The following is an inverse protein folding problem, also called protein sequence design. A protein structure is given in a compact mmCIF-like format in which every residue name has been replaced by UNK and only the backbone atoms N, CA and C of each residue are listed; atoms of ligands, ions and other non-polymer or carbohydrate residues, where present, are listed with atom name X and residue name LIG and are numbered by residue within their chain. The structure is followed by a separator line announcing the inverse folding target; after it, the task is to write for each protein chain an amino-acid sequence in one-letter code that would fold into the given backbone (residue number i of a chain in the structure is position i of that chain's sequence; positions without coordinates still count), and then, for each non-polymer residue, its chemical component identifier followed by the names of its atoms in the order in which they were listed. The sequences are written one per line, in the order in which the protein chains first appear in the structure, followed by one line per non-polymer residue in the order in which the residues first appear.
data_IF_424808498039
#
_entry.id   IF_424808498039
#
_cell.length_a   1.000
_cell.length_b   1.000
_cell.length_c   1.000
_cell.angle_alpha   90.00
_cell.angle_beta   90.00
_cell.angle_gamma   90.00
#
_symmetry.space_group_name_H-M   'P 1'
#
loop_
_entity.id
_entity.type
_entity.pdbx_description
1 polymer ?
#
# COMPACT_ATOMS: atom_id res chain seq x y z
N UNK A 1 34.88 -28.03 18.57
CA UNK A 1 34.12 -26.80 18.82
C UNK A 1 34.80 -25.65 18.70
N UNK A 2 34.75 -24.44 18.05
CA UNK A 2 34.88 -23.03 18.11
C UNK A 2 33.68 -22.55 17.88
N UNK A 3 33.75 -21.48 19.15
CA UNK A 3 32.48 -20.67 18.44
C UNK A 3 32.27 -19.44 17.58
N UNK A 4 31.93 -19.37 16.34
CA UNK A 4 32.12 -18.92 15.04
C UNK A 4 31.46 -17.48 16.13
N UNK A 5 31.89 -16.45 16.41
CA UNK A 5 31.57 -15.16 16.89
C UNK A 5 32.53 -14.48 16.11
N UNK A 6 31.74 -13.65 14.77
CA UNK A 6 32.75 -12.37 14.61
C UNK A 6 32.43 -12.03 13.10
N UNK A 7 31.24 -12.36 12.46
CA UNK A 7 30.55 -12.28 11.34
C UNK A 7 28.89 -11.35 11.14
N UNK A 8 28.47 -11.73 12.12
CA UNK A 8 27.03 -11.42 12.74
C UNK A 8 26.70 -9.96 12.57
N UNK A 9 27.38 -9.20 13.66
CA UNK A 9 26.89 -7.83 14.49
C UNK A 9 26.96 -6.69 13.08
N UNK A 10 28.00 -6.95 11.98
CA UNK A 10 27.97 -5.54 11.55
C UNK A 10 27.36 -5.50 9.97
N UNK A 11 26.01 -6.22 9.76
CA UNK A 11 25.27 -6.02 8.25
C UNK A 11 23.34 -5.99 9.03
N UNK A 12 23.89 -5.65 9.75
CA UNK A 12 22.23 -5.50 10.93
C UNK A 12 21.93 -3.78 10.64
N UNK A 13 21.07 -3.45 9.97
CA UNK A 13 19.98 -2.11 9.59
C UNK A 13 20.49 -1.67 11.32
N UNK A 14 20.30 -0.52 12.00
CA UNK A 14 20.45 -0.11 13.70
C UNK A 14 18.98 -0.12 13.51
N UNK A 15 18.21 -0.52 15.14
CA UNK A 15 17.32 -0.32 15.68
C UNK A 15 16.60 0.71 15.24
N UNK A 16 16.96 2.07 15.62
CA UNK A 16 17.06 3.12 15.61
C UNK A 16 16.52 3.75 14.43
N UNK A 17 16.70 3.20 13.17
CA UNK A 17 16.39 4.00 11.88
C UNK A 17 15.84 2.88 11.45
N UNK A 18 15.24 1.71 12.31
CA UNK A 18 14.18 0.85 11.65
C UNK A 18 12.86 1.58 12.31
N UNK A 19 13.35 2.16 13.36
CA UNK A 19 12.39 2.75 14.12
C UNK A 19 12.02 3.76 13.58
N UNK A 20 13.20 5.29 13.37
CA UNK A 20 12.25 6.28 12.32
C UNK A 20 11.72 5.62 10.74
N UNK A 21 12.09 4.80 10.27
CA UNK A 21 11.50 3.96 8.62
C UNK A 21 10.23 3.84 8.98
N UNK A 22 9.64 3.09 10.02
CA UNK A 22 8.13 2.89 10.45
C UNK A 22 7.55 4.83 11.33
N UNK A 23 8.42 5.60 11.69
CA UNK A 23 7.63 6.46 12.12
C UNK A 23 7.40 7.44 10.64
N UNK A 24 8.50 7.46 9.72
CA UNK A 24 8.38 8.32 8.77
C UNK A 24 7.23 7.81 8.06
N UNK A 25 7.21 6.36 7.46
CA UNK A 25 6.36 5.79 6.57
C UNK A 25 4.75 5.74 7.30
N UNK A 26 4.36 5.71 8.25
CA UNK A 26 3.20 5.77 8.94
C UNK A 26 2.92 7.51 9.03
N UNK A 27 3.49 8.56 9.29
CA UNK A 27 3.31 9.76 9.49
C UNK A 27 2.87 10.29 7.74
N UNK A 28 3.73 9.26 6.77
CA UNK A 28 3.61 9.92 5.34
C UNK A 28 2.74 9.63 4.82
N UNK A 29 2.47 8.18 5.25
CA UNK A 29 0.48 7.54 5.47
C UNK A 29 -0.29 8.36 5.88
N UNK A 30 -0.45 8.59 6.51
CA UNK A 30 -1.50 9.85 7.83
C UNK A 30 -1.66 10.91 6.62
N UNK A 31 -0.87 11.61 6.46
CA UNK A 31 -0.55 12.58 5.71
C UNK A 31 -1.41 12.45 4.32
N UNK A 32 -0.86 11.48 3.75
CA UNK A 32 -1.73 11.31 2.08
C UNK A 32 -3.09 11.00 2.38
N UNK A 33 -3.70 10.00 3.84
CA UNK A 33 -4.53 9.90 3.94
C UNK A 33 -5.67 11.18 4.21
N UNK A 34 -5.36 12.16 5.01
CA UNK A 34 -5.89 13.48 5.10
C UNK A 34 -5.98 14.13 4.06
N UNK A 35 -5.10 14.28 3.12
CA UNK A 35 -5.02 14.76 1.67
C UNK A 35 -6.20 14.13 0.99
N UNK A 36 -6.31 13.18 0.52
CA UNK A 36 -7.73 12.15 -0.28
C UNK A 36 -8.70 12.49 0.88
N UNK A 37 -9.10 12.49 1.44
CA UNK A 37 -9.98 12.55 2.99
C UNK A 37 -10.87 13.49 2.52
N UNK A 38 -10.04 15.04 2.33
CA UNK A 38 -10.66 16.37 2.88
C UNK A 38 -10.14 16.96 1.38
N UNK A 39 -10.93 16.96 0.21
CA UNK A 39 -10.04 17.18 -1.19
C UNK A 39 -11.03 18.99 -1.45
N UNK A 40 -11.47 19.43 -0.14
CA UNK A 40 -11.88 20.56 0.41
C UNK A 40 -11.39 21.09 1.00
N UNK A 41 -9.94 20.75 0.91
CA UNK A 41 -8.89 21.42 1.87
C UNK A 41 -8.47 22.24 0.73
N UNK A 42 -8.29 23.48 1.58
CA UNK A 42 -7.56 24.84 -0.04
C UNK A 42 -6.96 24.08 -0.69
N UNK A 43 -6.40 24.88 -1.75
CA UNK A 43 -5.40 24.15 -2.60
C UNK A 43 -3.94 24.19 -1.71
N UNK A 44 -3.30 25.44 -1.19
CA UNK A 44 -2.58 25.92 -0.16
C UNK A 44 -2.45 24.96 0.68
N UNK A 45 -3.45 24.77 1.87
CA UNK A 45 -3.03 23.11 3.21
C UNK A 45 -3.06 21.74 2.16
N UNK A 46 -3.57 21.36 0.92
CA UNK A 46 -3.15 20.52 0.66
C UNK A 46 -1.69 20.48 -0.04
N UNK A 47 -0.95 21.16 -0.44
CA UNK A 47 0.20 21.40 -0.89
C UNK A 47 1.35 21.35 0.55
N UNK A 48 0.94 22.14 1.26
CA UNK A 48 2.07 22.22 2.77
C UNK A 48 1.89 20.77 3.38
N UNK A 49 0.74 19.66 3.02
CA UNK A 49 0.79 18.64 3.61
C UNK A 49 1.54 17.80 2.69
N UNK A 50 1.48 17.86 1.18
CA UNK A 50 1.82 17.21 0.01
C UNK A 50 3.67 17.86 0.29
N UNK A 51 3.79 18.40 0.39
CA UNK A 51 5.04 19.34 0.61
C UNK A 51 5.55 18.78 1.71
N UNK A 52 5.54 18.33 3.00
CA UNK A 52 5.72 17.71 4.36
C UNK A 52 5.91 16.44 4.02
N UNK A 53 5.04 15.21 3.31
CA UNK A 53 5.60 14.19 2.95
C UNK A 53 6.27 14.04 1.77
N UNK A 54 6.80 14.71 1.01
CA UNK A 54 7.89 14.68 -0.21
C UNK A 54 9.09 15.27 0.86
N UNK A 55 9.05 15.60 1.60
CA UNK A 55 10.45 16.17 2.70
C UNK A 55 10.75 15.08 3.84
N UNK A 56 9.60 14.33 4.32
CA UNK A 56 9.74 13.36 4.82
C UNK A 56 10.65 12.39 4.43
N UNK A 57 9.83 11.54 2.77
CA UNK A 57 10.86 11.18 2.09
C UNK A 57 12.24 11.45 2.12
N UNK A 58 12.28 12.57 1.67
CA UNK A 58 13.68 13.23 0.76
C UNK A 58 14.83 12.70 2.39
N UNK A 59 14.22 13.13 3.19
CA UNK A 59 14.99 12.95 4.57
C UNK A 59 15.41 11.37 4.89
N UNK A 60 14.46 10.30 4.60
CA UNK A 60 14.42 9.49 4.21
C UNK A 60 15.61 8.79 3.47
N UNK A 61 15.12 9.29 2.24
CA UNK A 61 16.25 9.33 1.30
C UNK A 61 17.94 9.35 1.51
N UNK A 62 18.03 10.63 1.42
CA UNK A 62 19.40 10.96 2.19
C UNK A 62 20.08 10.70 3.64
N UNK A 63 19.09 9.91 4.49
CA UNK A 63 19.73 9.18 5.15
C UNK A 63 19.76 7.33 4.95
N UNK A 64 19.13 6.49 4.18
CA UNK A 64 19.18 5.92 3.39
C UNK A 64 20.79 5.66 2.94
N UNK A 65 20.94 6.38 1.77
CA UNK A 65 22.38 6.88 1.22
C UNK A 65 23.82 6.77 2.68
N UNK A 66 23.32 7.93 3.21
CA UNK A 66 24.20 7.53 4.29
C UNK A 66 24.38 6.67 5.29
N UNK A 67 23.58 5.84 5.93
CA UNK A 67 23.60 4.41 6.27
C UNK A 67 23.84 3.12 5.48
N UNK A 68 24.41 2.78 4.04
CA UNK A 68 24.59 2.67 3.58
C UNK A 68 26.08 2.64 3.62
N UNK A 69 26.73 3.63 4.02
CA UNK A 69 28.41 3.66 3.83
C UNK A 69 29.61 2.90 3.68
N UNK A 70 28.79 1.92 3.61
CA UNK A 70 30.69 1.30 2.94
C UNK A 70 30.64 0.90 1.75
N UNK A 71 29.96 1.20 0.58
CA UNK A 71 29.95 1.54 -0.73
C UNK A 71 30.24 2.48 -1.66
N UNK A 72 30.99 3.47 -1.68
CA UNK A 72 31.00 4.25 -2.76
C UNK A 72 30.40 4.24 -3.98
N UNK A 73 28.79 3.29 -4.03
CA UNK A 73 28.04 2.90 -5.27
C UNK A 73 28.07 4.57 -5.94
N UNK A 74 27.53 4.37 -7.08
CA UNK A 74 26.69 5.30 -7.46
C UNK A 74 25.08 5.24 -7.42
N UNK A 75 24.82 4.63 -7.11
CA UNK A 75 23.73 4.17 -6.44
C UNK A 75 23.19 4.94 -4.48
N UNK A 76 24.18 4.79 -3.94
CA UNK A 76 24.10 5.19 -2.49
C UNK A 76 24.39 6.55 -2.95
N UNK A 77 24.60 7.64 -3.90
CA UNK A 77 25.46 9.12 -4.01
C UNK A 77 24.15 9.33 -4.60
N UNK A 78 23.51 8.74 -5.60
CA UNK A 78 22.22 8.97 -6.50
C UNK A 78 21.13 8.88 -5.54
N UNK A 79 21.38 8.37 -4.77
CA UNK A 79 19.86 8.42 -3.63
C UNK A 79 20.06 9.20 -2.29
N UNK A 80 21.37 9.48 -1.92
CA UNK A 80 21.89 10.95 -1.07
C UNK A 80 21.76 12.35 -1.67
N UNK A 81 21.63 12.45 -3.01
CA UNK A 81 21.61 13.52 -3.60
C UNK A 81 20.33 13.60 -4.07
N UNK A 82 19.36 13.23 -4.11
CA UNK A 82 18.06 12.82 -4.53
C UNK A 82 17.82 13.35 -3.79
N UNK A 83 18.09 12.72 -2.32
CA UNK A 83 17.27 13.46 -1.43
C UNK A 83 17.42 14.55 -0.55
N UNK A 84 18.70 14.86 -0.85
CA UNK A 84 19.28 16.28 -0.51
C UNK A 84 18.25 17.49 -1.34
N UNK A 85 18.34 17.11 -2.85
CA UNK A 85 17.58 17.99 -3.61
C UNK A 85 16.29 18.03 -3.50
N UNK A 86 15.54 16.87 -2.62
CA UNK A 86 14.21 16.49 -2.70
C UNK A 86 13.94 17.51 -1.43
N UNK A 87 14.68 17.48 -0.11
CA UNK A 87 14.85 18.16 0.89
C UNK A 87 14.75 19.78 0.49
N UNK A 88 15.53 20.22 -0.45
CA UNK A 88 15.58 21.92 -0.71
C UNK A 88 14.36 22.50 -1.27
N UNK A 89 14.00 21.23 -2.96
CA UNK A 89 12.65 21.47 -2.87
C UNK A 89 11.73 22.04 -2.32
N UNK A 90 11.68 20.69 -1.17
CA UNK A 90 10.26 20.55 -0.36
C UNK A 90 10.28 22.30 0.30
N UNK A 91 11.58 22.34 1.08
CA UNK A 91 11.81 23.42 2.03
C UNK A 91 11.72 24.61 1.12
N UNK A 92 11.84 24.83 0.21
CA UNK A 92 12.23 26.19 -0.70
C UNK A 92 10.20 26.69 -0.77
N UNK A 93 9.45 25.10 -1.07
CA UNK A 93 7.33 25.01 -1.47
C UNK A 93 7.47 25.65 0.19
N UNK A 94 7.77 25.48 0.99
CA UNK A 94 7.79 25.67 2.58
C UNK A 94 7.82 27.59 3.04
N UNK A 95 9.17 27.66 2.45
CA UNK A 95 9.57 29.12 3.12
C UNK A 95 9.03 30.27 1.93
N UNK A 96 8.48 29.49 1.06
CA UNK A 96 7.86 30.73 -0.41
C UNK A 96 6.32 30.29 -0.71
N UNK A 97 5.95 30.65 0.12
CA UNK A 97 4.42 30.44 -0.01
C UNK A 97 3.13 30.81 -1.17
N UNK A 98 3.83 32.58 -1.21
CA UNK A 98 3.79 33.56 -2.36
C UNK A 98 4.06 32.72 -3.38
N UNK A 99 4.83 31.92 -3.81
CA UNK A 99 5.39 31.61 -5.06
C UNK A 99 4.04 30.81 -5.34
N UNK A 100 3.14 31.43 -7.09
CA UNK A 100 2.13 30.50 -7.17
C UNK A 100 1.92 29.40 -7.10
N UNK A 101 0.38 28.88 -6.73
CA UNK A 101 0.74 27.12 -6.52
C UNK A 101 0.80 26.62 -7.49
N UNK A 102 0.62 27.23 -8.86
CA UNK A 102 1.19 26.39 -10.15
C UNK A 102 2.78 25.92 -10.38
N UNK A 103 3.87 27.18 -9.54
CA UNK A 103 5.22 26.82 -9.49
C UNK A 103 5.60 25.80 -8.09
N UNK A 104 4.46 25.74 -7.20
CA UNK A 104 5.01 25.01 -6.10
C UNK A 104 4.42 23.09 -6.89
N UNK A 105 3.77 23.15 -7.19
CA UNK A 105 2.87 21.90 -7.92
C UNK A 105 4.06 21.49 -8.55
N UNK A 106 4.89 22.78 -9.50
CA UNK A 106 5.64 21.82 -10.56
C UNK A 106 6.93 21.34 -9.85
N UNK A 107 7.24 21.99 -8.74
CA UNK A 107 8.69 21.79 -7.92
C UNK A 107 8.33 20.58 -7.40
N UNK A 108 7.38 20.12 -7.09
CA UNK A 108 6.70 18.87 -6.26
C UNK A 108 6.53 17.77 -7.35
N UNK A 109 6.44 18.06 -8.27
CA UNK A 109 6.50 16.86 -9.58
C UNK A 109 7.83 16.56 -10.12
N UNK A 110 8.57 17.79 -10.54
CA UNK A 110 10.00 17.48 -10.39
C UNK A 110 10.76 16.31 -9.11
N UNK A 111 10.33 17.14 -7.88
CA UNK A 111 11.12 16.25 -6.94
C UNK A 111 10.54 14.51 -6.95
N UNK A 112 9.40 14.73 -7.34
CA UNK A 112 8.84 13.11 -7.31
C UNK A 112 9.06 12.20 -8.54
N UNK A 113 9.45 13.29 -9.27
CA UNK A 113 10.21 12.24 -10.88
C UNK A 113 11.32 11.87 -10.48
N UNK A 114 12.33 13.01 -9.81
CA UNK A 114 13.54 12.09 -9.22
C UNK A 114 13.55 11.33 -8.23
N UNK A 115 12.62 10.93 -7.87
CA UNK A 115 12.39 9.67 -6.69
C UNK A 115 11.90 8.49 -7.68
N UNK A 116 11.31 8.64 -8.29
CA UNK A 116 10.38 7.71 -9.36
C UNK A 116 11.68 6.98 -9.70
N UNK A 117 12.09 8.26 -10.85
CA UNK A 117 13.90 7.86 -11.66
C UNK A 117 14.86 7.15 -10.48
N UNK A 118 14.77 7.60 -9.51
CA UNK A 118 15.89 6.88 -8.40
C UNK A 118 15.60 4.94 -8.31
N UNK A 119 14.23 4.62 -8.29
CA UNK A 119 13.57 3.15 -7.69
C UNK A 119 13.44 2.59 -8.78
N UNK A 120 13.28 3.14 -10.24
CA UNK A 120 13.76 2.58 -11.48
C UNK A 120 15.50 2.75 -11.41
N UNK A 121 16.10 3.05 -11.54
CA UNK A 121 17.77 2.62 -11.48
C UNK A 121 17.67 1.52 -10.24
N UNK A 122 17.29 1.87 -9.12
CA UNK A 122 17.21 0.84 -8.35
C UNK A 122 16.94 -0.69 -8.67
N UNK A 123 15.28 -0.68 -9.17
CA UNK A 123 15.03 -1.69 -9.94
C UNK A 123 16.05 -2.58 -11.15
N UNK A 124 16.78 -1.75 -11.51
CA UNK A 124 17.88 -3.13 -12.49
C UNK A 124 19.46 -3.79 -11.90
N UNK A 125 19.37 -2.93 -10.83
CA UNK A 125 20.53 -3.67 -9.82
C UNK A 125 20.58 -5.22 -9.39
N UNK A 126 21.56 -6.10 -10.07
CA UNK A 126 21.73 -7.37 -9.61
C UNK A 126 21.59 -7.82 -8.46
N UNK A 127 20.70 -8.84 -8.10
CA UNK A 127 21.13 -9.10 -6.36
C UNK A 127 19.63 -9.07 -6.32
N UNK A 128 19.07 -8.83 -6.50
CA UNK A 128 17.30 -8.63 -5.89
C UNK A 128 16.45 -9.41 -6.67
N UNK A 129 15.64 -10.50 -6.23
CA UNK A 129 14.21 -11.27 -7.19
C UNK A 129 13.85 -10.97 -8.12
N UNK A 130 13.32 -11.13 -8.83
CA UNK A 130 12.39 -10.51 -10.51
C UNK A 130 11.54 -9.80 -9.86
N UNK A 131 10.81 -10.15 -8.93
CA UNK A 131 9.01 -9.93 -8.91
C UNK A 131 9.14 -8.39 -8.25
N UNK A 132 10.78 -8.18 -6.97
CA UNK A 132 10.60 -6.95 -6.29
C UNK A 132 11.49 -5.59 -6.98
N UNK A 133 12.22 -6.12 -8.13
CA UNK A 133 12.65 -5.56 -9.40
C UNK A 133 11.84 -4.72 -9.79
N UNK A 134 10.54 -5.83 -10.04
CA UNK A 134 9.75 -5.20 -11.05
C UNK A 134 8.46 -4.57 -10.19
N UNK A 135 8.60 -4.68 -9.16
CA UNK A 135 7.44 -3.77 -8.10
C UNK A 135 8.23 -2.50 -8.08
N UNK A 136 9.46 -2.61 -7.85
CA UNK A 136 10.39 -1.28 -7.77
C UNK A 136 10.30 -0.32 -8.81
N UNK A 137 10.54 -1.07 -10.00
CA UNK A 137 10.19 -0.27 -11.38
C UNK A 137 8.78 0.07 -11.52
N UNK A 138 8.35 -0.70 -11.52
CA UNK A 138 6.23 -0.48 -11.55
C UNK A 138 6.01 1.06 -10.54
N UNK A 139 6.36 0.55 -9.44
CA UNK A 139 6.08 2.19 -8.85
C UNK A 139 6.83 3.46 -8.95
N UNK A 140 8.70 3.13 -9.61
CA UNK A 140 8.81 4.31 -10.01
C UNK A 140 8.91 4.67 -11.10
N UNK A 141 7.79 3.82 -12.44
CA UNK A 141 7.27 4.12 -13.69
C UNK A 141 5.70 5.13 -13.42
N UNK A 142 5.13 4.42 -12.55
CA UNK A 142 3.71 4.82 -11.91
C UNK A 142 4.05 6.58 -11.45
N UNK A 143 5.35 6.42 -10.15
CA UNK A 143 5.48 7.61 -10.07
C UNK A 143 5.77 8.91 -11.13
N UNK A 144 6.46 8.42 -12.25
CA UNK A 144 7.14 9.43 -12.93
C UNK A 144 6.16 9.50 -13.85
N UNK A 145 5.00 8.79 -14.67
CA UNK A 145 4.12 9.20 -15.18
C UNK A 145 3.59 10.15 -14.79
N UNK A 146 2.70 9.33 -13.19
CA UNK A 146 1.65 10.55 -12.66
C UNK A 146 2.41 11.83 -12.28
N UNK A 147 3.26 11.97 -12.00
CA UNK A 147 4.54 13.84 -12.18
C UNK A 147 4.78 14.10 -13.68
N UNK A 148 4.94 13.57 -14.58
CA UNK A 148 5.29 13.90 -15.91
C UNK A 148 3.32 14.59 -16.51
N UNK A 149 2.49 13.38 -16.21
CA UNK A 149 1.13 14.15 -16.42
C UNK A 149 1.00 15.53 -15.94
N UNK A 150 1.24 15.90 -14.94
CA UNK A 150 1.20 16.87 -13.53
C UNK A 150 2.05 18.12 -14.85
N UNK A 151 3.10 17.43 -15.12
CA UNK A 151 3.61 18.66 -15.90
C UNK A 151 3.44 19.12 -16.89
N UNK A 152 2.85 17.94 -17.82
CA UNK A 152 2.46 18.07 -19.35
C UNK A 152 1.19 18.71 -19.48
N UNK A 153 -0.07 18.02 -18.69
CA UNK A 153 -1.12 19.26 -18.86
C UNK A 153 -1.55 19.93 -17.95
N UNK A 154 -1.37 21.15 -18.45
CA UNK A 154 -1.84 22.09 -16.99
C UNK A 154 -3.02 22.77 -17.65
N UNK A 155 -4.20 22.30 -16.45
CA UNK A 155 -5.57 22.43 -16.48
C UNK A 155 -6.11 21.23 -16.27
N UNK A 156 -5.41 19.58 -15.99
CA UNK A 156 -5.85 18.85 -14.84
C UNK A 156 -5.85 19.41 -13.81
N UNK A 157 -7.42 19.60 -13.10
CA UNK A 157 -7.89 20.43 -11.87
C UNK A 157 -6.78 19.88 -10.77
N UNK A 158 -5.86 21.44 -10.02
CA UNK A 158 -4.97 21.18 -9.37
C UNK A 158 -5.58 19.94 -8.14
N UNK A 159 -6.89 19.74 -8.07
CA UNK A 159 -7.40 18.91 -7.14
C UNK A 159 -6.80 17.67 -7.51
N UNK A 160 -7.21 17.40 -8.81
CA UNK A 160 -6.62 15.72 -9.23
C UNK A 160 -5.35 15.69 -9.39
N UNK A 161 -4.55 16.40 -9.82
CA UNK A 161 -3.16 16.12 -9.55
C UNK A 161 -2.97 16.52 -7.97
N UNK A 162 -2.62 16.84 -7.18
CA UNK A 162 -2.89 17.08 -5.40
C UNK A 162 -3.34 15.56 -4.71
N UNK A 163 -4.62 14.81 -5.61
CA UNK A 163 -4.88 13.30 -5.12
C UNK A 163 -4.06 12.51 -5.58
N UNK A 164 -3.05 12.59 -7.10
CA UNK A 164 -2.60 11.57 -7.87
C UNK A 164 -1.23 11.66 -7.21
N UNK A 165 -0.65 13.00 -6.42
CA UNK A 165 0.45 12.57 -5.81
C UNK A 165 0.39 12.49 -4.14
N UNK A 166 -1.20 12.45 -4.22
CA UNK A 166 -1.15 12.24 -2.23
C UNK A 166 -1.14 10.30 -2.33
N UNK A 167 -1.70 9.80 -3.38
CA UNK A 167 -1.62 8.26 -3.86
C UNK A 167 0.00 7.45 -4.25
N UNK A 168 0.73 8.74 -4.39
CA UNK A 168 2.63 8.29 -4.40
C UNK A 168 2.86 8.22 -3.23
N UNK A 169 2.81 9.78 -2.41
CA UNK A 169 3.11 9.32 -1.08
C UNK A 169 2.30 8.25 -0.59
N UNK A 170 1.35 8.09 -0.24
CA UNK A 170 0.70 7.00 0.22
C UNK A 170 1.29 5.43 0.38
N UNK A 171 1.22 5.42 -1.13
CA UNK A 171 2.27 3.84 -1.71
C UNK A 171 3.85 4.23 -1.06
N UNK A 172 4.55 5.67 -1.31
CA UNK A 172 5.63 5.28 -0.40
C UNK A 172 6.04 5.18 0.69
N UNK A 173 5.10 5.68 1.74
CA UNK A 173 4.93 5.91 3.10
C UNK A 173 4.27 3.74 3.27
N UNK A 174 3.91 3.86 2.89
CA UNK A 174 3.67 2.01 3.06
C UNK A 174 5.35 1.28 2.96
N UNK A 175 5.59 1.53 1.70
CA UNK A 175 6.72 0.75 1.31
C UNK A 175 8.16 1.16 2.85
N UNK A 176 7.67 2.39 3.17
CA UNK A 176 9.02 2.56 4.24
C UNK A 176 8.16 2.23 5.01
N UNK A 177 7.25 1.65 5.68
CA UNK A 177 6.87 1.11 6.54
C UNK A 177 7.42 -0.49 6.71
N UNK A 178 6.59 -0.98 5.67
CA UNK A 178 7.54 -2.13 5.01
C UNK A 178 9.06 -2.59 5.49
N UNK A 179 10.07 -1.04 4.40
CA UNK A 179 11.32 -1.34 5.32
C UNK A 179 11.79 -1.65 6.33
N UNK A 180 11.03 -0.67 7.28
CA UNK A 180 11.04 -0.32 8.76
C UNK A 180 11.57 -1.77 9.47
N UNK A 181 9.99 -2.58 8.87
CA UNK A 181 9.41 -3.88 10.34
C UNK A 181 10.60 -4.69 9.93
N UNK A 182 11.76 -4.87 8.68
CA UNK A 182 12.60 -5.19 8.84
C UNK A 182 12.52 -6.95 8.05
N UNK A 183 11.79 -7.51 7.31
CA UNK A 183 11.07 -8.85 7.19
C UNK A 183 12.50 -9.81 7.27
N UNK A 184 12.06 -11.00 7.48
CA UNK A 184 13.53 -11.76 7.86
C UNK A 184 13.68 -12.30 6.65
N UNK A 185 13.00 -12.49 5.05
CA UNK A 185 13.45 -12.70 4.68
C UNK A 185 12.34 -12.53 3.30
N UNK A 186 12.19 -13.09 1.39
CA UNK A 186 12.00 -12.57 0.70
C UNK A 186 10.14 -12.67 1.09
N UNK A 187 9.77 -13.99 1.57
CA UNK A 187 8.46 -14.25 1.75
C UNK A 187 7.68 -13.61 2.59
N UNK A 188 8.32 -12.89 3.62
CA UNK A 188 7.74 -12.04 4.62
C UNK A 188 7.84 -10.66 4.38
N UNK A 189 8.63 -10.48 3.05
CA UNK A 189 8.17 -9.28 2.70
C UNK A 189 7.32 -8.99 1.72
N UNK A 190 6.81 -10.34 1.19
CA UNK A 190 5.76 -9.95 -0.08
C UNK A 190 4.98 -10.08 0.45
N UNK A 191 4.43 -10.90 2.08
CA UNK A 191 3.43 -10.98 2.59
C UNK A 191 2.73 -9.48 2.76
N UNK A 192 3.97 -8.85 3.56
CA UNK A 192 3.85 -7.92 4.43
C UNK A 192 3.04 -6.86 3.68
N UNK A 193 4.01 -6.89 2.21
CA UNK A 193 3.74 -5.59 1.04
C UNK A 193 2.19 -5.57 1.29
N UNK A 194 1.92 -7.07 0.96
CA UNK A 194 0.34 -7.41 0.04
C UNK A 194 -0.46 -7.18 1.19
N UNK A 195 -0.06 -7.52 2.52
CA UNK A 195 -1.34 -7.83 3.42
C UNK A 195 -1.48 -5.88 3.64
N UNK A 196 -0.10 -4.95 4.01
CA UNK A 196 -0.54 -3.68 3.93
C UNK A 196 -1.61 -3.14 2.92
N UNK A 197 -1.17 -3.13 1.89
CA UNK A 197 -1.73 -2.74 0.61
C UNK A 197 -3.01 -3.33 0.87
N UNK A 198 -3.21 -4.43 1.00
CA UNK A 198 -5.12 -4.40 0.84
C UNK A 198 -5.54 -3.91 2.32
N UNK A 199 -4.90 -3.67 3.67
CA UNK A 199 -5.24 -2.69 4.43
C UNK A 199 -6.29 -1.41 4.19
N UNK A 200 -4.78 -0.52 3.34
CA UNK A 200 -4.79 0.84 3.03
C UNK A 200 -5.79 0.77 1.36
N UNK A 201 -5.86 -0.06 0.51
CA UNK A 201 -6.42 -0.37 -0.11
C UNK A 201 -8.33 -0.43 0.45
N UNK A 202 -8.86 -1.62 1.48
CA UNK A 202 -9.83 -1.70 2.09
C UNK A 202 -9.98 -0.17 2.88
N UNK A 203 -9.09 0.26 3.74
CA UNK A 203 -9.66 1.08 4.51
C UNK A 203 -10.03 2.97 3.41
N UNK A 204 -9.22 3.05 2.39
CA UNK A 204 -9.54 4.14 1.68
C UNK A 204 -10.00 4.29 0.81
N UNK A 205 -9.21 3.51 -0.10
CA UNK A 205 -10.11 3.55 -1.42
C UNK A 205 -11.42 3.27 -1.53
N UNK A 206 -12.21 2.01 -0.90
CA UNK A 206 -12.84 1.24 -0.96
C UNK A 206 -14.03 1.73 -0.26
N UNK A 207 -13.60 2.60 1.11
CA UNK A 207 -14.49 3.35 1.63
C UNK A 207 -15.01 4.13 0.87
N UNK A 208 -13.82 4.61 0.53
CA UNK A 208 -14.37 6.07 -0.52
C UNK A 208 -15.44 5.86 -1.71
N UNK A 209 -15.08 4.78 -2.20
CA UNK A 209 -16.22 4.09 -2.97
C UNK A 209 -17.99 3.60 -2.70
N UNK A 210 -17.67 3.46 -1.55
CA UNK A 210 -18.43 3.14 -0.28
C UNK A 210 -19.60 4.47 -0.05
N UNK A 211 -18.62 5.48 0.32
CA UNK A 211 -19.50 6.35 0.28
C UNK A 211 -19.81 7.44 -0.67
N UNK A 212 -19.46 7.27 -1.82
CA UNK A 212 -19.42 8.42 -2.68
C UNK A 212 -20.16 7.61 -4.34
N UNK A 213 -20.17 6.18 -4.61
CA UNK A 213 -20.15 5.70 -5.26
C UNK A 213 -21.30 4.58 -5.54
N UNK A 214 -22.54 4.13 -4.54
CA UNK A 214 -23.44 3.25 -4.12
C UNK A 214 -24.68 3.55 -5.13
N UNK A 215 -25.17 4.75 -6.06
CA UNK A 215 -26.04 4.56 -7.17
C UNK A 215 -25.67 3.54 -8.12
N UNK A 216 -24.80 2.53 -8.54
CA UNK A 216 -24.29 1.82 -9.51
C UNK A 216 -25.37 0.75 -9.26
N UNK A 217 -26.04 -0.11 -10.29
CA UNK A 217 -26.59 -0.75 -10.35
C UNK A 217 -25.84 -1.90 -9.90
N UNK A 218 -26.49 -3.30 -9.39
CA UNK A 218 -25.67 -4.10 -8.78
C UNK A 218 -24.64 -4.06 -7.79
N UNK A 219 -24.77 -2.66 -7.49
CA UNK A 219 -23.69 -1.95 -6.16
C UNK A 219 -22.64 -2.98 -5.74
N UNK A 220 -23.20 -4.16 -4.98
CA UNK A 220 -22.80 -4.51 -3.68
C UNK A 220 -22.15 -6.05 -4.44
N UNK A 221 -22.21 -6.03 -5.94
CA UNK A 221 -21.35 -6.81 -6.87
C UNK A 221 -20.13 -6.46 -7.34
N UNK A 222 -20.30 -5.37 -7.97
CA UNK A 222 -19.81 -4.72 -8.48
C UNK A 222 -18.30 -4.07 -7.15
N UNK A 223 -18.84 -3.67 -6.06
CA UNK A 223 -17.83 -3.73 -4.78
C UNK A 223 -17.35 -4.78 -4.52
N UNK A 224 -17.74 -6.17 -4.56
CA UNK A 224 -17.00 -7.58 -3.94
C UNK A 224 -15.82 -7.64 -5.34
N UNK A 225 -16.53 -7.61 -7.27
CA UNK A 225 -15.30 -7.20 -7.67
C UNK A 225 -14.12 -6.17 -7.68
N UNK A 226 -14.24 -5.31 -6.59
CA UNK A 226 -13.99 -4.05 -6.68
C UNK A 226 -12.82 -4.58 -5.72
N UNK A 227 -13.18 -5.17 -4.62
CA UNK A 227 -12.13 -5.96 -3.37
C UNK A 227 -11.16 -6.98 -3.90
N UNK A 228 -11.42 -7.64 -5.01
CA UNK A 228 -10.60 -8.45 -5.49
C UNK A 228 -9.42 -7.92 -6.83
N UNK A 229 -10.01 -7.04 -7.43
CA UNK A 229 -9.20 -6.70 -8.83
C UNK A 229 -7.66 -6.21 -8.43
N UNK A 230 -7.29 -5.42 -7.26
CA UNK A 230 -5.65 -6.00 -7.28
C UNK A 230 -5.12 -7.07 -7.02
N UNK A 231 -5.94 -8.32 -6.86
CA UNK A 231 -5.24 -9.36 -6.89
C UNK A 231 -5.78 -10.40 -7.59
N UNK A 232 -6.31 -10.03 -8.59
CA UNK A 232 -6.85 -10.58 -10.19
C UNK A 232 -5.52 -10.73 -10.67
N UNK A 233 -4.28 -9.36 -10.53
CA UNK A 233 -3.07 -9.01 -11.03
C UNK A 233 -2.38 -10.12 -10.64
N UNK A 234 -2.58 -10.58 -9.31
CA UNK A 234 -1.53 -11.84 -8.87
C UNK A 234 -1.83 -13.12 -9.40
N UNK A 235 -3.32 -13.43 -9.70
CA UNK A 235 -3.39 -14.90 -10.19
C UNK A 235 -3.04 -14.70 -11.51
N UNK A 236 -3.28 -13.10 -12.47
CA UNK A 236 -3.02 -13.46 -13.48
C UNK A 236 -1.58 -13.69 -14.21
N UNK A 237 -0.79 -12.84 -13.26
CA UNK A 237 1.04 -13.25 -13.45
C UNK A 237 1.69 -13.88 -12.77
N UNK A 238 1.18 -14.40 -11.89
CA UNK A 238 1.84 -15.44 -10.58
C UNK A 238 0.84 -17.12 -10.82
N UNK A 239 -0.58 -16.94 -12.03
CA UNK A 239 -0.57 -18.47 -11.84
C UNK A 239 -1.82 -18.71 -11.12
N UNK A 240 -2.33 -19.60 -10.69
CA UNK A 240 -3.94 -19.99 -9.97
C UNK A 240 -2.62 -20.35 -8.79
N UNK A 241 -1.75 -20.62 -8.51
CA UNK A 241 -0.74 -21.16 -7.52
C UNK A 241 -1.32 -20.83 -6.24
N UNK A 242 -1.28 -18.84 -6.38
CA UNK A 242 -1.42 -18.49 -5.13
C UNK A 242 -2.93 -18.08 -4.74
N UNK A 243 -3.73 -18.43 -5.55
CA UNK A 243 -4.95 -18.02 -5.14
C UNK A 243 -6.04 -17.92 -4.02
N UNK A 244 -4.95 -19.00 -2.76
CA UNK A 244 -5.52 -18.81 -1.64
C UNK A 244 -4.97 -17.77 -1.15
N UNK A 245 -3.70 -16.94 -1.13
CA UNK A 245 -3.42 -15.69 -0.89
C UNK A 245 -4.30 -14.52 -1.33
N UNK A 246 -4.32 -14.68 -2.88
CA UNK A 246 -5.06 -13.49 -3.34
C UNK A 246 -6.88 -13.54 -2.64
N UNK A 247 -7.62 -14.62 -2.38
CA UNK A 247 -8.84 -14.86 -2.19
C UNK A 247 -8.34 -14.27 -0.71
N UNK A 248 -7.39 -14.78 0.76
CA UNK A 248 -7.45 -14.20 1.87
C UNK A 248 -6.89 -12.31 1.78
N UNK A 249 -6.53 -12.06 0.99
CA UNK A 249 -6.18 -10.60 0.69
C UNK A 249 -7.47 -9.66 0.16
N UNK A 250 -8.26 -10.09 -0.61
CA UNK A 250 -9.57 -9.38 -1.34
C UNK A 250 -10.49 -9.64 -0.12
N UNK A 251 -10.51 -10.63 0.91
CA UNK A 251 -11.38 -10.68 2.06
C UNK A 251 -10.82 -10.18 3.29
N UNK A 252 -9.68 -10.11 3.27
CA UNK A 252 -9.13 -8.83 3.98
C UNK A 252 -9.74 -6.82 3.61
N UNK A 253 -10.15 -7.01 2.40
CA UNK A 253 -9.81 -5.61 1.77
C UNK A 253 -11.64 -5.24 2.05
N UNK A 254 -12.09 -6.29 1.87
CA UNK A 254 -13.90 -6.42 2.42
C UNK A 254 -13.77 -6.25 4.05
N UNK A 255 -12.94 -6.69 4.74
CA UNK A 255 -13.28 -6.67 6.26
C UNK A 255 -12.54 -5.33 6.86
N UNK A 256 -11.47 -4.57 6.08
CA UNK A 256 -11.39 -3.15 5.99
C UNK A 256 -11.90 -1.89 5.70
N UNK A 257 -12.78 -2.56 4.69
CA UNK A 257 -14.06 -1.10 4.60
C UNK A 257 -15.20 -2.08 5.43
N UNK A 258 -15.63 -3.16 5.47
CA UNK A 258 -17.01 -3.06 6.86
C UNK A 258 -16.39 -2.45 8.27
N UNK A 259 -15.50 -3.06 8.47
CA UNK A 259 -14.83 -2.08 10.01
C UNK A 259 -13.80 -1.28 10.32
N UNK A 260 -13.63 -0.54 8.83
CA UNK A 260 -12.86 1.26 8.63
C UNK A 260 -14.11 2.10 8.18
N UNK A 261 -15.12 1.46 8.06
CA UNK A 261 -16.31 2.36 7.43
C UNK A 261 -16.61 3.47 8.00
N UNK A 262 -16.92 3.17 9.39
CA UNK A 262 -17.15 4.40 10.42
C UNK A 262 -16.02 5.57 10.37
N UNK A 263 -14.99 4.86 10.68
CA UNK A 263 -13.71 5.85 11.18
C UNK A 263 -13.01 6.68 9.78
N UNK A 264 -13.21 6.01 8.55
CA UNK A 264 -13.03 6.86 7.53
C UNK A 264 -14.35 8.08 7.36
N UNK A 265 -15.51 7.02 6.96
CA UNK A 265 -16.46 8.05 6.88
C UNK A 265 -16.21 9.19 8.00
N UNK A 266 -16.48 9.03 9.13
CA UNK A 266 -16.36 10.17 10.27
C UNK A 266 -15.11 11.21 10.29
N UNK A 267 -13.94 10.58 10.38
CA UNK A 267 -12.50 10.95 10.27
C UNK A 267 -11.87 11.79 9.06
N UNK A 268 -12.16 10.97 7.90
CA UNK A 268 -11.77 11.52 6.60
C UNK A 268 -12.88 12.27 5.73
N UNK A 269 -14.25 11.83 6.07
CA UNK A 269 -15.10 12.30 4.89
C UNK A 269 -16.31 13.43 4.84
N UNK A 270 -17.02 13.24 6.44
CA UNK A 270 -17.19 14.25 7.23
C UNK A 270 -18.76 13.43 7.28
N UNK A 271 -18.87 12.31 7.13
CA UNK A 271 -19.92 11.17 7.70
C UNK A 271 -19.84 10.96 9.12
N UNK A 272 -20.52 11.99 9.90
CA UNK A 272 -20.61 11.93 11.26
C UNK A 272 -21.97 10.99 11.61
N UNK A 273 -21.86 9.62 12.18
CA UNK A 273 -22.47 8.62 12.48
C UNK A 273 -21.93 8.51 14.37
N UNK A 274 -22.83 8.01 15.04
CA UNK A 274 -22.19 7.79 16.44
C UNK A 274 -21.85 6.38 16.20
N UNK A 275 -20.52 6.20 16.48
CA UNK A 275 -19.91 5.48 17.04
C UNK A 275 -20.43 3.64 17.75
N UNK A 276 -20.61 3.86 18.96
CA UNK A 276 -21.53 2.94 19.56
C UNK A 276 -22.65 2.63 18.64
N UNK A 277 -23.70 2.79 18.14
CA UNK A 277 -24.72 2.75 17.60
C UNK A 277 -24.32 1.48 15.94
N UNK A 278 -23.34 2.24 15.50
CA UNK A 278 -22.79 1.43 14.00
C UNK A 278 -22.05 0.51 14.52
N UNK A 279 -21.21 0.44 15.58
CA UNK A 279 -20.37 -0.28 16.01
C UNK A 279 -21.46 -1.91 16.13
N UNK A 280 -22.16 -1.48 17.20
CA UNK A 280 -23.31 -2.60 17.63
C UNK A 280 -24.20 -3.28 16.28
N UNK A 281 -24.45 -2.44 15.73
CA UNK A 281 -25.24 -3.14 14.32
C UNK A 281 -24.21 -3.99 13.33
N UNK A 282 -22.83 -3.24 13.25
CA UNK A 282 -21.81 -4.07 12.36
C UNK A 282 -21.56 -5.39 13.44
N UNK A 283 -21.31 -5.51 14.40
CA UNK A 283 -21.06 -6.50 15.48
C UNK A 283 -21.70 -7.19 15.26
N UNK A 284 -22.91 -7.03 14.76
CA UNK A 284 -24.24 -8.43 15.29
C UNK A 284 -25.03 -7.95 16.36
N UNK A 285 -24.80 -7.14 17.46
CA UNK A 285 -25.41 -6.61 18.59
C UNK A 285 -26.80 -6.42 18.65
N UNK A 286 -27.36 -5.97 17.04
CA UNK A 286 -28.68 -5.63 17.35
C UNK A 286 -29.61 -6.73 16.89
N UNK A 287 -29.33 -7.94 16.81
CA UNK A 287 -30.07 -9.07 16.66
C UNK A 287 -30.49 -8.76 15.00
N UNK A 288 -31.70 -9.06 14.56
CA UNK A 288 -32.50 -9.05 13.34
C UNK A 288 -32.97 -7.85 13.09
N UNK A 289 -32.22 -6.44 13.49
CA UNK A 289 -32.30 -5.06 12.75
C UNK A 289 -31.97 -5.34 11.88
N UNK A 290 -32.67 -4.41 10.64
CA UNK A 290 -32.12 -4.42 9.22
C UNK A 290 -31.22 -3.31 9.09
N UNK A 291 -30.08 -3.47 8.54
CA UNK A 291 -29.48 -2.37 8.46
C UNK A 291 -29.18 -1.92 6.74
N UNK A 292 -28.96 -2.77 5.68
CA UNK A 292 -29.26 -2.40 4.46
C UNK A 292 -29.89 -3.89 3.74
N UNK A 293 -29.97 -3.13 2.41
CA UNK A 293 -30.77 -4.19 1.30
C UNK A 293 -28.90 -4.63 0.21
N UNK A 294 -28.61 -5.40 0.42
CA UNK A 294 -27.45 -6.31 -0.39
C UNK A 294 -27.94 -5.78 -1.70
N UNK A 295 -27.84 -5.57 -2.49
CA UNK A 295 -28.03 -4.90 -3.87
C UNK A 295 -27.14 -5.82 -5.20
N UNK A 296 -27.87 -6.76 -5.09
CA UNK A 296 -27.17 -8.08 -6.69
C UNK A 296 -27.45 -7.89 -8.04
N UNK A 297 -28.31 -6.61 -7.85
CA UNK A 297 -28.58 -6.08 -9.55
C UNK A 297 -29.88 -7.32 -9.88
N UNK A 298 -30.35 -7.94 -10.10
CA UNK A 298 -31.70 -8.55 -9.83
C UNK A 298 -32.12 -9.02 -9.17
N UNK A 299 -31.21 -9.04 -7.75
CA UNK A 299 -31.94 -9.37 -6.56
C UNK A 299 -31.51 -8.82 -5.42
N UNK A 300 -32.42 -8.83 -4.19
CA UNK A 300 -31.86 -7.92 -3.01
C UNK A 300 -32.08 -8.70 -2.24
N UNK A 301 -31.00 -9.11 -0.80
CA UNK A 301 -30.76 -9.83 0.15
C UNK A 301 -30.95 -8.70 1.39
N UNK A 302 -32.32 -8.71 2.51
CA UNK A 302 -31.82 -8.10 3.79
C UNK A 302 -30.47 -8.19 4.56
N UNK A 303 -29.63 -7.38 4.70
CA UNK A 303 -28.51 -7.00 5.76
C UNK A 303 -29.28 -7.51 7.07
N UNK A 304 -29.47 -8.20 7.69
CA UNK A 304 -29.32 -7.86 9.12
C UNK A 304 -28.05 -7.85 10.11
N UNK A 305 -28.54 -7.07 11.74
CA UNK A 305 -26.85 -7.01 12.06
C UNK A 305 -26.40 -7.89 12.77
N UNK A 306 -27.38 -9.26 12.83
CA UNK A 306 -26.82 -10.35 12.51
C UNK A 306 -25.69 -11.50 11.57
N UNK A 307 -26.17 -11.05 10.24
CA UNK A 307 -26.03 -11.32 9.32
C UNK A 307 -24.75 -10.95 9.06
N UNK A 308 -24.36 -9.45 9.61
CA UNK A 308 -23.17 -8.60 9.22
C UNK A 308 -22.34 -9.13 9.95
N UNK A 309 -22.38 -9.45 11.17
CA UNK A 309 -21.71 -9.66 12.68
C UNK A 309 -20.92 -11.29 12.16
N UNK A 310 -22.15 -11.86 12.13
CA UNK A 310 -21.64 -12.98 11.06
C UNK A 310 -20.59 -13.16 10.00
N UNK A 311 -21.14 -12.25 8.83
CA UNK A 311 -20.38 -12.07 7.54
C UNK A 311 -18.93 -11.61 8.42
N UNK A 312 -18.51 -10.36 8.95
CA UNK A 312 -17.26 -10.23 9.70
C UNK A 312 -16.43 -11.13 10.44
N UNK A 313 -17.29 -12.02 11.51
CA UNK A 313 -16.61 -13.23 12.10
C UNK A 313 -16.39 -14.28 11.40
N UNK A 314 -16.83 -14.66 10.52
CA UNK A 314 -16.77 -15.47 9.33
C UNK A 314 -15.25 -15.10 8.44
N UNK A 315 -15.06 -13.77 8.03
CA UNK A 315 -14.20 -13.33 6.82
C UNK A 315 -13.10 -13.37 7.75
N UNK A 316 -13.16 -13.30 9.06
CA UNK A 316 -11.80 -12.88 9.72
C UNK A 316 -11.10 -14.44 10.23
N UNK A 317 -11.99 -15.58 10.89
CA UNK A 317 -11.70 -16.82 10.72
C UNK A 317 -11.38 -17.48 9.31
N UNK A 318 -11.64 -16.99 8.08
CA UNK A 318 -11.37 -17.34 7.09
C UNK A 318 -10.02 -16.71 6.53
N UNK A 319 -9.85 -15.82 6.84
CA UNK A 319 -8.40 -15.23 6.35
C UNK A 319 -7.59 -15.12 7.15
N UNK A 320 -7.60 -15.64 8.42
CA UNK A 320 -6.68 -16.63 9.44
C UNK A 320 -6.02 -17.56 8.94
N UNK A 321 -7.33 -18.19 8.74
CA UNK A 321 -6.81 -20.00 8.15
C UNK A 321 -6.40 -20.10 7.21
N UNK A 322 -6.84 -19.00 5.91
CA UNK A 322 -5.93 -19.54 4.45
C UNK A 322 -4.58 -18.95 4.75
N UNK A 323 -4.23 -17.56 5.35
CA UNK A 323 -2.93 -17.05 5.71
C UNK A 323 -2.02 -18.26 6.52
N UNK A 324 -2.61 -18.72 6.99
CA UNK A 324 -2.26 -19.67 8.31
C UNK A 324 -1.60 -20.95 7.14
N UNK A 325 -2.63 -21.13 6.79
CA UNK A 325 -2.12 -22.56 5.52
C UNK A 325 -1.84 -22.29 4.56
N UNK A 326 -1.90 -20.97 4.09
CA UNK A 326 -0.96 -20.52 2.81
C UNK A 326 0.59 -20.42 3.04
N UNK A 327 0.80 -20.33 4.64
CA UNK A 327 2.74 -19.66 5.22
C UNK A 327 3.03 -21.24 5.43
N UNK A 328 2.46 -22.24 5.93
CA UNK A 328 2.52 -23.57 6.25
C UNK A 328 2.74 -24.80 5.39
N UNK A 329 1.89 -24.67 4.44
CA UNK A 329 1.65 -25.53 3.12
C UNK A 329 1.72 -25.00 2.09
N UNK A 330 2.89 -23.76 1.62
CA UNK A 330 2.94 -22.74 -0.33
C UNK A 330 3.33 -24.31 -0.91
N UNK A 331 1.99 -23.55 -1.88
CA UNK A 331 1.81 -24.71 -3.00
C UNK A 331 2.45 -24.92 -4.01
N UNK A 332 3.89 -24.81 -3.88
CA UNK A 332 4.77 -24.84 -4.69
C UNK A 332 5.58 -25.78 -4.43
N UNK A 333 5.43 -26.81 -3.03
CA UNK A 333 6.20 -27.63 -2.19
C UNK A 333 5.24 -29.16 -2.82
N UNK A 334 5.52 -29.78 -3.93
CA UNK A 334 5.61 -31.24 -4.32
C UNK A 334 5.09 -31.68 -5.15
N UNK A 335 4.37 -31.21 -6.47
CA UNK A 335 4.37 -32.38 -7.61
C UNK A 335 5.14 -32.70 -8.38
N UNK A 336 6.03 -31.87 -8.62
CA UNK A 336 7.11 -32.17 -9.39
C UNK A 336 8.16 -33.12 -8.85
N UNK A 337 8.42 -33.24 -7.06
CA UNK A 337 9.34 -34.18 -6.74
C UNK A 337 8.69 -35.44 -6.58
N UNK A 338 7.44 -35.70 -6.73
CA UNK A 338 6.82 -36.83 -6.43
C UNK A 338 6.55 -37.46 -7.58
N UNK A 339 6.60 -36.76 -8.83
CA UNK A 339 6.21 -37.57 -10.18
C UNK A 339 7.85 -37.97 -10.57
N UNK A 340 9.12 -37.11 -10.38
CA UNK A 340 10.34 -37.55 -10.35
C UNK A 340 11.10 -38.30 -9.53
N UNK A 341 10.32 -39.03 -8.21
CA UNK A 341 10.27 -39.91 -7.67
C UNK A 341 9.78 -41.39 -8.08
N UNK A 342 8.71 -41.32 -8.63
CA UNK A 342 8.18 -42.18 -9.47
C UNK A 342 8.29 -42.76 -10.58
N UNK A 343 8.98 -41.48 -11.04
CA UNK A 343 9.86 -41.48 -12.93
C UNK A 343 11.05 -41.83 -12.74
N UNK A 344 11.18 -43.13 -12.10
CA UNK A 344 12.78 -43.41 -12.10
C UNK A 344 12.51 -44.29 -13.26
N UNK A 345 13.74 -43.81 -14.20
CA UNK A 345 13.91 -44.66 -15.27
C UNK A 345 14.69 -46.04 -14.68
N UNK A 346 13.79 -47.06 -15.03
CA UNK A 346 15.22 -48.54 -14.78
C UNK A 346 16.18 -48.10 -15.18
N UNK A 347 17.55 -49.04 -15.17
CA UNK A 347 18.72 -48.44 -15.73
C UNK A 347 18.74 -49.40 -17.46
N UNK A 348 18.73 -48.87 -17.84
CA UNK A 348 20.07 -49.37 -19.56
C UNK A 348 21.11 -49.82 -19.08
N UNK A 349 21.14 -51.10 -18.50
CA UNK A 349 22.60 -51.75 -19.25
C UNK A 349 22.92 -51.92 -20.48
#
# INVERSE_FOLDING_TARGET
MGPGTGVDAETRVPTWYRTFEVLVGLTSVGISIVILANPSFGVASLIVLLALAIFLGSVRMAFTGGVRRRLVSIEALGLAGGGVLGVGLALGAFLFPDLSLRTITYVLAVGLTLQGLGRIVHAVGAGRPRWLRGSAAATGVVTVFLAGLALLVPGIAEFTLVALLSLVVLVNGVETVVSGLGPSNKRQLTVLKLVLFSLFYGLILVNWIDLYATAAPAYHIWLVLTYMAPFGVLIVFQGTKDWQLALSLGLLVSLTNDVGYFFVGDLLFGFHVDLVPWLEGQLGFLGGKLLFDFQGGFFKIPVTSALMGFSIYARVAVVAAILYHWWHYPSGFRWARLIGKLGGRPGRR
#
